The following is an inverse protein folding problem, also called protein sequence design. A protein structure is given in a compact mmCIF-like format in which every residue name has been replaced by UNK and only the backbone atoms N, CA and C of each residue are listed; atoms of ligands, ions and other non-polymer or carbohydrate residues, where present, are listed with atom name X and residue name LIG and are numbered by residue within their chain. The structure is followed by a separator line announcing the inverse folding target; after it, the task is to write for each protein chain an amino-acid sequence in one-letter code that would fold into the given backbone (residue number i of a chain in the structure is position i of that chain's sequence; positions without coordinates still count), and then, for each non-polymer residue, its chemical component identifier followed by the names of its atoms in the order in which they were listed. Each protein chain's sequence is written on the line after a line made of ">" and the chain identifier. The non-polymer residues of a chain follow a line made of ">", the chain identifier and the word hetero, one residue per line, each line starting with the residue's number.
data_IF_876884433523
#
_entry.id   IF_876884433523
#
_cell.length_a   1.000
_cell.length_b   1.000
_cell.length_c   1.000
_cell.angle_alpha   90.00
_cell.angle_beta   90.00
_cell.angle_gamma   90.00
#
_symmetry.space_group_name_H-M   'P 1'
#
loop_
_entity.id
_entity.type
_entity.pdbx_description
1 polymer ?
#
# COMPACT_ATOMS: atom_id res chain seq x y z
N UNK A 1 -17.90 -17.88 13.83
CA UNK A 1 -18.56 -16.56 13.24
C UNK A 1 -17.02 -16.24 12.68
N UNK A 2 -17.80 -15.59 11.49
CA UNK A 2 -16.35 -15.08 10.79
C UNK A 2 -16.63 -13.51 11.59
N UNK A 3 -15.56 -12.96 12.09
CA UNK A 3 -15.43 -11.66 12.08
C UNK A 3 -15.67 -10.43 11.13
N UNK A 4 -16.58 -9.67 10.70
CA UNK A 4 -16.43 -8.92 9.87
C UNK A 4 -14.81 -8.34 9.82
N UNK A 5 -14.55 -9.08 9.18
CA UNK A 5 -12.72 -8.00 8.73
C UNK A 5 -13.45 -6.65 7.92
N UNK A 6 -12.83 -5.72 8.45
CA UNK A 6 -12.84 -4.84 7.90
C UNK A 6 -12.94 -4.36 6.37
N UNK A 7 -13.85 -3.83 5.88
CA UNK A 7 -13.65 -3.68 4.40
C UNK A 7 -12.34 -3.40 3.96
N UNK A 8 -11.63 -4.12 3.18
CA UNK A 8 -9.74 -3.54 2.40
C UNK A 8 -9.78 -2.17 2.20
N UNK A 9 -8.95 -1.88 2.90
CA UNK A 9 -8.75 -0.20 2.56
C UNK A 9 -7.97 -0.34 1.06
N UNK A 10 -8.60 0.42 0.27
CA UNK A 10 -7.99 0.80 -1.30
C UNK A 10 -6.68 1.53 -1.16
N UNK A 11 -6.01 0.91 -2.05
CA UNK A 11 -4.38 1.51 -2.34
C UNK A 11 -4.78 3.29 -2.35
N UNK A 12 -4.58 4.23 -2.10
CA UNK A 12 -4.42 5.76 -2.27
C UNK A 12 -4.03 6.23 -3.94
N UNK A 13 -4.89 7.10 -4.41
CA UNK A 13 -4.46 7.46 -5.63
C UNK A 13 -3.08 7.84 -5.72
N UNK A 14 -2.63 8.65 -5.10
CA UNK A 14 -1.68 9.43 -5.00
C UNK A 14 -0.12 8.94 -5.03
N UNK A 15 0.20 7.27 -4.95
CA UNK A 15 1.19 6.74 -5.26
C UNK A 15 1.79 6.99 -6.73
N UNK A 16 1.20 6.76 -7.58
CA UNK A 16 1.20 6.95 -9.16
C UNK A 16 1.02 5.97 -9.71
N UNK A 17 0.81 5.70 -11.01
CA UNK A 17 0.44 4.76 -12.04
C UNK A 17 1.45 3.21 -12.13
N UNK A 18 2.98 3.53 -11.96
CA UNK A 18 4.06 2.86 -11.70
C UNK A 18 4.09 2.21 -10.24
N UNK A 19 3.95 2.85 -9.36
CA UNK A 19 4.39 2.28 -7.84
C UNK A 19 2.74 1.29 -7.85
N UNK A 20 1.43 1.96 -8.29
CA UNK A 20 0.21 1.02 -8.31
C UNK A 20 0.81 -0.13 -8.97
N UNK A 21 1.45 -0.22 -10.33
CA UNK A 21 1.55 -1.87 -11.17
C UNK A 21 2.76 -2.32 -10.46
N UNK A 22 3.74 -2.12 -9.43
CA UNK A 22 4.32 -2.97 -9.18
C UNK A 22 3.93 -3.19 -7.68
N UNK A 23 3.05 -2.89 -6.91
CA UNK A 23 2.74 -3.33 -6.12
C UNK A 23 1.56 -4.24 -6.52
N UNK A 24 0.98 -3.92 -7.40
CA UNK A 24 0.20 -5.21 -8.04
C UNK A 24 0.52 -6.40 -8.44
N UNK A 25 1.82 -6.32 -8.88
CA UNK A 25 2.35 -7.45 -9.39
C UNK A 25 3.12 -8.01 -8.24
N UNK A 26 3.18 -7.65 -7.20
CA UNK A 26 3.55 -8.51 -5.76
C UNK A 26 2.30 -8.81 -5.08
N UNK A 27 1.10 -8.19 -5.25
CA UNK A 27 -0.08 -8.79 -5.03
C UNK A 27 -0.60 -7.81 -4.00
N UNK A 28 0.03 -7.18 -3.74
CA UNK A 28 -0.48 -5.45 -2.83
C UNK A 28 -1.18 -4.93 -3.72
N UNK A 29 -3.06 -5.45 -3.32
CA UNK A 29 -4.04 -4.11 -3.39
C UNK A 29 -4.35 -3.23 -2.78
N UNK A 30 -3.92 -3.01 -1.34
CA UNK A 30 -5.20 -2.75 -0.09
C UNK A 30 -3.49 -2.04 0.39
N UNK A 31 -3.71 -1.28 1.53
CA UNK A 31 -3.34 -0.56 2.80
C UNK A 31 -2.99 -1.67 3.51
N UNK A 32 -4.05 -2.60 3.61
CA UNK A 32 -3.44 -3.66 4.90
C UNK A 32 -2.58 -4.70 4.44
N UNK A 33 -2.35 -5.03 3.51
CA UNK A 33 -1.41 -5.38 2.24
C UNK A 33 -0.08 -4.84 2.74
N UNK A 34 -0.34 -3.48 2.54
CA UNK A 34 0.84 -2.76 2.68
C UNK A 34 1.45 -2.74 4.20
N UNK A 35 0.40 -3.08 5.06
CA UNK A 35 0.68 -2.97 6.43
C UNK A 35 1.90 -4.47 6.62
N UNK A 36 1.34 -5.14 6.25
CA UNK A 36 2.09 -6.77 6.35
C UNK A 36 3.39 -6.98 5.56
N UNK A 37 3.55 -5.70 5.21
CA UNK A 37 4.96 -5.53 4.10
C UNK A 37 5.82 -4.61 4.97
N UNK A 38 6.91 -4.62 5.04
CA UNK A 38 7.78 -3.62 4.56
C UNK A 38 7.33 -2.67 3.12
N UNK A 39 7.54 -1.46 4.02
CA UNK A 39 7.57 -0.25 2.83
C UNK A 39 8.96 0.34 2.70
N UNK A 40 10.13 -0.30 3.39
CA UNK A 40 11.33 -0.28 2.70
C UNK A 40 12.02 -1.30 1.58
N UNK A 41 11.31 -2.10 1.69
CA UNK A 41 11.45 -3.54 0.95
C UNK A 41 10.77 -3.19 -0.22
N UNK A 42 9.36 -2.16 -0.32
CA UNK A 42 8.58 -1.42 -1.42
C UNK A 42 9.58 -0.63 -2.25
N UNK A 43 11.06 0.03 -1.62
CA UNK A 43 11.25 1.26 -2.82
C UNK A 43 12.40 0.45 -3.36
N UNK A 44 12.78 -1.24 -2.94
CA UNK A 44 13.26 -1.89 -4.09
C UNK A 44 12.50 -2.38 -5.48
N UNK A 45 11.36 -2.47 -5.00
CA UNK A 45 10.78 -2.82 -6.80
C UNK A 45 10.78 -1.67 -7.46
N UNK A 46 10.97 -2.15 -8.78
CA UNK A 46 11.05 -1.72 -10.17
C UNK A 46 10.07 -0.38 -10.25
N UNK A 47 9.88 0.98 -10.25
CA UNK A 47 8.56 1.31 -10.44
C UNK A 47 7.81 2.55 -8.85
N UNK A 48 8.44 1.68 -7.90
CA UNK A 48 7.82 2.20 -6.55
C UNK A 48 8.98 3.37 -6.43
N UNK A 49 8.64 4.63 -6.15
CA UNK A 49 9.51 5.59 -5.77
C UNK A 49 9.25 6.07 -4.49
N UNK A 50 9.80 7.13 -3.96
CA UNK A 50 9.81 7.69 -2.57
C UNK A 50 9.00 8.98 -2.34
N UNK A 51 7.99 9.12 -3.48
CA UNK A 51 6.85 9.74 -3.56
C UNK A 51 5.98 8.70 -3.14
N UNK A 52 6.08 7.44 -3.78
CA UNK A 52 4.87 6.50 -3.36
C UNK A 52 4.89 5.94 -2.07
N UNK A 53 6.03 5.64 -1.55
CA UNK A 53 6.09 5.07 0.24
C UNK A 53 5.72 6.39 0.96
N UNK A 54 5.86 7.75 0.88
CA UNK A 54 6.04 8.88 1.34
C UNK A 54 4.47 9.00 0.99
N UNK A 55 3.07 8.42 0.47
CA UNK A 55 1.52 8.47 0.20
C UNK A 55 1.24 7.33 0.87
N UNK A 56 2.25 6.02 1.16
CA UNK A 56 1.47 4.78 1.48
C UNK A 56 1.47 5.44 3.01
N UNK A 57 2.84 5.69 3.83
CA UNK A 57 2.78 5.98 5.16
C UNK A 57 2.05 7.37 5.77
N UNK A 58 1.75 8.10 4.81
CA UNK A 58 0.27 8.93 5.39
C UNK A 58 -0.74 8.83 5.36
N UNK A 59 -1.30 7.51 4.38
CA UNK A 59 -2.49 6.80 4.09
C UNK A 59 -2.56 6.26 5.18
N UNK A 60 -1.32 5.15 6.11
CA UNK A 60 -1.39 4.63 6.90
C UNK A 60 -1.83 5.53 8.10
N UNK A 61 -0.77 6.36 8.42
CA UNK A 61 -1.25 6.91 9.60
C UNK A 61 -2.72 7.61 9.36
N UNK A 62 -3.24 8.17 8.39
CA UNK A 62 -4.73 8.42 8.23
C UNK A 62 -5.39 7.37 8.43
N UNK A 63 -5.70 6.49 8.27
CA UNK A 63 -6.17 5.59 8.22
C UNK A 63 -5.83 4.65 10.21
N UNK A 64 -6.70 4.96 10.91
CA UNK A 64 -6.49 4.00 12.19
C UNK A 64 -7.11 2.76 11.93
N UNK A 65 -6.36 1.79 11.78
CA UNK A 65 -6.73 0.09 11.94
C UNK A 65 -7.71 0.30 12.60
#
# INVERSE_FOLDING_TARGET
>A
MVDPTPPPTPLPRGIGRAATAALALEGITTLDDVREVDLDGLLRLHGVGPKAIQVLREALASTPG
#
